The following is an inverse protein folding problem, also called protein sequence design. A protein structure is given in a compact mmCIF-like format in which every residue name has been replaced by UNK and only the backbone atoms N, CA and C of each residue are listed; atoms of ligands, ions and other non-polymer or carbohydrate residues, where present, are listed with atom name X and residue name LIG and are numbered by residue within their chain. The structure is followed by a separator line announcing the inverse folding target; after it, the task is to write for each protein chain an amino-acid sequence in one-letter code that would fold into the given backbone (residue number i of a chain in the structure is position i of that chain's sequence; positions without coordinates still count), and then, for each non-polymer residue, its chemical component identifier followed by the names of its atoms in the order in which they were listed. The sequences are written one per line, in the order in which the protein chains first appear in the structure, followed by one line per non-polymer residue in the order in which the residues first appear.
data_IF_713539866533
#
_entry.id   IF_713539866533
#
_cell.length_a   1.000
_cell.length_b   1.000
_cell.length_c   1.000
_cell.angle_alpha   90.00
_cell.angle_beta   90.00
_cell.angle_gamma   90.00
#
_symmetry.space_group_name_H-M   'P 1'
#
loop_
_entity.id
_entity.type
_entity.pdbx_description
1 polymer ?
#
# COMPACT_ATOMS: atom_id res chain seq x y z
N UNK A 1 -18.81 -7.61 -31.14
CA UNK A 1 -19.96 -6.45 -31.20
C UNK A 1 -19.34 -5.72 -30.15
N UNK A 2 -19.60 -5.85 -28.84
CA UNK A 2 -18.64 -4.40 -28.07
C UNK A 2 -17.25 -4.08 -27.98
N UNK A 3 -16.13 -5.17 -28.79
CA UNK A 3 -15.34 -5.16 -28.16
C UNK A 3 -14.92 -4.84 -29.99
N UNK A 4 -15.66 -4.84 -30.81
CA UNK A 4 -15.52 -4.83 -32.20
C UNK A 4 -15.64 -3.25 -32.30
N UNK A 5 -16.42 -2.53 -31.86
CA UNK A 5 -16.95 -1.34 -31.68
C UNK A 5 -17.33 -0.74 -30.74
N UNK A 6 -16.34 -0.58 -29.76
CA UNK A 6 -16.58 0.03 -28.47
C UNK A 6 -17.04 1.31 -28.48
N UNK A 7 -16.74 2.38 -29.23
CA UNK A 7 -17.10 3.32 -29.61
C UNK A 7 -18.44 4.04 -29.75
N UNK A 8 -19.08 3.07 -29.95
CA UNK A 8 -20.98 3.01 -30.01
C UNK A 8 -21.62 2.72 -28.46
N UNK A 9 -20.35 1.99 -27.74
CA UNK A 9 -21.17 2.03 -26.70
C UNK A 9 -20.56 2.39 -25.51
N UNK A 10 -19.45 2.85 -25.20
CA UNK A 10 -18.61 3.72 -24.20
C UNK A 10 -18.35 5.34 -24.75
N UNK A 11 -18.95 5.95 -23.93
CA UNK A 11 -18.89 7.32 -24.21
C UNK A 11 -17.31 7.69 -24.12
N UNK A 12 -16.22 7.17 -23.53
CA UNK A 12 -14.93 6.90 -23.93
C UNK A 12 -14.16 5.29 -23.82
N UNK A 13 -13.39 5.45 -24.65
CA UNK A 13 -12.39 3.94 -24.65
C UNK A 13 -11.47 4.09 -24.33
N UNK A 14 -10.11 3.63 -23.80
CA UNK A 14 -8.81 3.87 -23.78
C UNK A 14 -8.26 2.54 -24.59
N UNK A 15 -7.11 2.74 -24.87
CA UNK A 15 -6.59 1.42 -25.59
C UNK A 15 -5.26 1.23 -24.86
N UNK A 16 -4.51 0.39 -24.76
CA UNK A 16 -3.17 0.27 -24.06
C UNK A 16 -2.90 -1.26 -24.72
N UNK A 17 -1.56 -1.09 -25.27
CA UNK A 17 -0.60 -2.12 -25.57
C UNK A 17 -0.35 -2.99 -24.62
N UNK A 18 -0.50 -4.13 -24.31
CA UNK A 18 0.66 -4.78 -23.14
C UNK A 18 2.18 -5.18 -23.74
N UNK A 19 1.85 -5.31 -25.06
CA UNK A 19 3.61 -5.23 -25.51
C UNK A 19 4.47 -4.35 -25.57
N UNK A 20 3.87 -3.12 -25.21
CA UNK A 20 4.70 -2.01 -25.31
C UNK A 20 4.83 -1.42 -23.73
N UNK A 21 4.06 -1.71 -22.98
CA UNK A 21 3.64 -1.21 -21.67
C UNK A 21 5.15 -1.69 -20.64
N UNK A 22 5.73 -1.06 -20.52
CA UNK A 22 7.14 -0.94 -19.78
C UNK A 22 6.52 -1.18 -18.00
N UNK A 23 6.94 -1.58 -16.99
CA UNK A 23 7.09 -1.59 -15.80
C UNK A 23 6.81 0.36 -14.83
N UNK A 24 5.95 0.66 -14.45
CA UNK A 24 5.78 1.91 -13.61
C UNK A 24 6.04 1.82 -12.37
N UNK A 25 6.21 3.11 -11.95
CA UNK A 25 6.51 3.68 -10.53
C UNK A 25 5.43 5.07 -10.04
N UNK A 26 4.31 5.23 -9.83
CA UNK A 26 4.11 6.39 -9.72
C UNK A 26 4.12 6.77 -7.75
N UNK A 27 4.31 8.16 -7.91
CA UNK A 27 4.09 9.01 -6.19
C UNK A 27 4.50 10.12 -6.72
N UNK A 28 5.24 10.88 -6.07
CA UNK A 28 5.24 10.60 -4.76
C UNK A 28 4.23 10.93 -3.51
N UNK A 29 3.31 11.62 -4.14
CA UNK A 29 1.82 12.20 -3.03
C UNK A 29 0.41 11.91 -3.92
N UNK A 30 0.70 11.34 -5.20
CA UNK A 30 -0.81 11.05 -5.17
C UNK A 30 -0.36 9.68 -6.90
N UNK A 31 -1.57 8.81 -6.82
CA UNK A 31 -1.40 7.76 -7.45
C UNK A 31 -1.37 7.89 -9.38
N UNK A 32 -1.59 9.04 -9.49
CA UNK A 32 -1.77 9.65 -10.74
C UNK A 32 -0.20 10.16 -11.21
N UNK A 33 0.09 10.38 -10.81
CA UNK A 33 2.12 10.77 -11.01
C UNK A 33 2.66 9.45 -11.52
N UNK A 34 2.24 8.95 -12.64
CA UNK A 34 3.05 7.65 -13.27
C UNK A 34 3.97 8.08 -13.98
N UNK A 35 5.22 7.40 -13.49
CA UNK A 35 6.95 7.45 -14.38
C UNK A 35 7.34 6.27 -14.70
N UNK A 36 7.51 6.10 -16.00
CA UNK A 36 7.88 4.91 -16.47
C UNK A 36 9.42 4.21 -15.82
N UNK A 37 9.80 3.10 -15.42
CA UNK A 37 10.78 2.59 -14.83
C UNK A 37 12.08 3.43 -15.51
N UNK A 38 11.92 3.03 -16.77
CA UNK A 38 13.17 3.64 -17.53
C UNK A 38 13.36 5.33 -17.39
N UNK A 39 12.40 6.00 -16.99
CA UNK A 39 12.88 7.33 -16.52
C UNK A 39 13.06 8.39 -15.25
N UNK A 40 12.80 6.96 -14.18
CA UNK A 40 12.59 6.96 -13.09
C UNK A 40 13.66 7.44 -12.64
N UNK A 41 14.68 7.44 -12.66
CA UNK A 41 16.22 8.49 -12.44
C UNK A 41 16.10 9.89 -13.35
N UNK A 42 15.85 10.38 -14.04
CA UNK A 42 15.55 11.70 -14.72
C UNK A 42 14.29 12.46 -13.52
N UNK A 43 13.41 11.58 -13.17
CA UNK A 43 12.42 12.28 -12.20
C UNK A 43 12.91 12.57 -11.36
N UNK A 44 13.66 11.49 -10.07
CA UNK A 44 13.79 11.84 -8.82
C UNK A 44 15.21 13.22 -8.74
N UNK A 45 16.00 12.97 -10.20
CA UNK A 45 16.71 14.55 -10.21
C UNK A 45 16.29 15.78 -10.67
N UNK A 46 15.19 15.54 -11.45
CA UNK A 46 14.41 16.70 -11.92
C UNK A 46 13.52 17.41 -10.59
N UNK A 47 13.07 16.34 -9.63
CA UNK A 47 12.30 17.01 -8.65
C UNK A 47 12.65 16.64 -7.46
N UNK A 48 13.70 16.53 -7.11
CA UNK A 48 14.59 16.32 -5.80
C UNK A 48 14.25 15.03 -5.09
N UNK A 49 13.30 14.31 -5.69
CA UNK A 49 13.26 13.34 -4.73
C UNK A 49 14.42 12.44 -4.26
N UNK A 50 14.60 11.76 -2.65
CA UNK A 50 15.25 10.98 -2.50
C UNK A 50 15.54 9.83 -2.93
N UNK A 51 16.13 9.24 -3.69
CA UNK A 51 16.35 8.05 -4.12
C UNK A 51 17.30 6.90 -2.94
N UNK A 52 17.52 7.31 -1.79
CA UNK A 52 17.72 6.07 -0.96
C UNK A 52 16.26 5.47 0.04
N UNK A 53 15.90 4.11 -0.78
CA UNK A 53 14.99 3.28 -0.23
C UNK A 53 15.31 3.09 1.06
N UNK A 54 14.23 3.64 2.18
CA UNK A 54 14.17 3.43 3.30
C UNK A 54 13.63 2.11 3.87
N UNK A 55 12.54 1.47 3.26
CA UNK A 55 11.51 0.33 3.43
C UNK A 55 10.70 0.14 2.07
N UNK A 56 10.59 -0.82 1.90
CA UNK A 56 9.73 -1.66 0.77
C UNK A 56 9.06 -2.35 1.44
N UNK A 57 7.61 -1.97 0.90
CA UNK A 57 6.25 -3.27 1.26
C UNK A 57 5.56 -3.67 0.52
N UNK A 58 5.52 -5.06 0.27
CA UNK A 58 5.07 -6.00 -0.85
C UNK A 58 3.72 -6.40 0.15
N UNK A 59 2.46 -6.35 -0.82
CA UNK A 59 1.52 -7.42 -0.33
C UNK A 59 0.21 -6.22 0.12
N UNK A 60 -0.51 -6.44 0.73
CA UNK A 60 -2.20 -5.62 1.38
C UNK A 60 -2.63 -5.94 -0.03
N UNK A 61 -4.10 -5.53 0.62
CA UNK A 61 -5.27 -5.95 -0.48
C UNK A 61 -4.88 -5.79 -2.19
N UNK A 62 -3.45 -5.22 -2.68
CA UNK A 62 -4.16 -4.96 -3.74
C UNK A 62 -3.20 -6.27 -4.44
N UNK A 63 -2.06 -6.85 -4.05
CA UNK A 63 -0.54 -7.00 -4.57
C UNK A 63 -0.35 -8.22 -3.42
N UNK A 64 -1.37 -8.95 -3.05
CA UNK A 64 -0.99 -10.04 -2.15
C UNK A 64 -1.91 -11.15 -2.65
N UNK A 65 -1.61 -11.45 -3.73
CA UNK A 65 -2.22 -12.51 -4.40
C UNK A 65 -0.79 -13.80 -4.35
N UNK A 66 -1.47 -15.03 -5.02
CA UNK A 66 -0.49 -16.13 -4.96
C UNK A 66 0.64 -15.87 -6.26
N UNK A 67 0.22 -15.51 -6.66
CA UNK A 67 0.63 -14.61 -8.33
C UNK A 67 2.12 -13.45 -8.02
N UNK A 68 1.33 -12.54 -7.13
CA UNK A 68 2.18 -11.51 -6.53
C UNK A 68 3.02 -11.57 -6.02
N UNK A 69 2.90 -12.76 -4.52
CA UNK A 69 3.82 -13.40 -3.90
C UNK A 69 5.41 -14.01 -4.30
N UNK A 70 4.34 -15.06 -5.54
CA UNK A 70 5.75 -15.88 -5.81
C UNK A 70 6.43 -15.09 -6.90
N UNK A 71 5.93 -14.22 -7.40
CA UNK A 71 6.82 -13.27 -8.53
C UNK A 71 7.41 -12.22 -7.45
N UNK A 72 7.44 -11.65 -6.77
CA UNK A 72 8.01 -11.07 -5.52
C UNK A 72 9.63 -12.20 -5.15
N UNK A 73 9.12 -13.42 -4.58
CA UNK A 73 9.58 -14.46 -3.71
C UNK A 73 11.33 -14.97 -5.01
N UNK A 74 10.26 -14.87 -6.45
CA UNK A 74 11.67 -15.36 -7.43
C UNK A 74 12.55 -14.62 -7.53
N UNK A 75 12.37 -12.98 -8.06
CA UNK A 75 13.75 -12.24 -7.34
C UNK A 75 14.11 -11.92 -5.96
N UNK A 76 13.48 -12.28 -5.21
CA UNK A 76 14.38 -12.86 -3.60
C UNK A 76 14.92 -13.53 -3.81
N UNK A 77 14.54 -14.91 -4.25
CA UNK A 77 15.43 -16.33 -4.51
C UNK A 77 16.53 -16.02 -5.46
N UNK A 78 16.35 -15.17 -6.66
CA UNK A 78 17.40 -15.29 -7.31
C UNK A 78 18.55 -14.09 -6.97
N UNK A 79 18.39 -12.99 -6.21
CA UNK A 79 18.92 -12.22 -5.47
C UNK A 79 20.27 -13.46 -4.36
N UNK A 80 19.17 -14.33 -3.39
CA UNK A 80 19.82 -14.91 -2.52
C UNK A 80 20.76 -15.72 -3.60
N UNK A 81 20.46 -16.20 -4.64
CA UNK A 81 21.54 -17.18 -5.38
C UNK A 81 22.76 -16.61 -5.63
N UNK A 82 22.60 -15.38 -5.80
CA UNK A 82 23.75 -14.01 -6.28
C UNK A 82 24.45 -13.85 -5.28
N UNK A 83 24.05 -14.07 -4.12
CA UNK A 83 25.10 -13.46 -2.80
C UNK A 83 24.72 -11.88 -2.43
N UNK A 84 23.23 -11.64 -3.14
CA UNK A 84 22.92 -10.04 -3.08
C UNK A 84 21.82 -10.34 -1.58
N UNK A 85 22.08 -8.97 -0.54
CA UNK A 85 21.18 -8.74 0.58
C UNK A 85 20.54 -7.18 0.14
N UNK A 86 19.32 -7.39 0.94
CA UNK A 86 18.59 -5.98 0.70
C UNK A 86 19.17 -5.11 1.37
N UNK A 87 18.90 -3.79 0.74
CA UNK A 87 19.42 -2.76 1.46
C UNK A 87 18.46 -1.61 2.33
N UNK A 88 17.13 -2.13 1.85
CA UNK A 88 16.28 -1.51 2.45
C UNK A 88 15.80 -2.08 3.49
N UNK A 89 14.65 -2.22 4.62
CA UNK A 89 13.63 -2.86 4.98
C UNK A 89 12.66 -3.53 4.26
N UNK A 90 12.68 -4.99 4.06
CA UNK A 90 11.06 -5.48 3.17
C UNK A 90 10.48 -5.79 4.45
N UNK A 91 8.87 -5.66 4.62
CA UNK A 91 8.02 -5.95 5.26
C UNK A 91 6.74 -6.68 3.70
N UNK A 92 6.17 -8.17 4.26
CA UNK A 92 5.22 -8.43 3.30
C UNK A 92 4.36 -8.63 4.16
N UNK A 93 3.12 -8.85 3.30
CA UNK A 93 1.87 -8.67 4.12
C UNK A 93 0.92 -9.59 3.29
N UNK A 94 0.97 -10.64 3.40
CA UNK A 94 -0.49 -11.79 2.70
C UNK A 94 -1.56 -11.33 2.77
N UNK A 95 -2.14 -11.14 1.70
CA UNK A 95 -3.69 -10.87 1.75
C UNK A 95 -4.78 -11.60 2.37
N UNK A 96 -5.03 -12.93 3.23
CA UNK A 96 -5.23 -13.63 4.17
C UNK A 96 -4.85 -14.86 4.49
N UNK A 97 -5.34 -15.16 5.22
CA UNK A 97 -4.63 -16.50 6.13
C UNK A 97 -4.49 -18.09 4.88
N UNK A 98 -5.00 -17.76 4.17
CA UNK A 98 -5.61 -18.84 3.09
C UNK A 98 -4.38 -18.74 2.43
N UNK A 99 -3.67 -17.62 1.57
CA UNK A 99 -2.63 -16.71 1.20
C UNK A 99 -1.52 -16.80 1.79
N UNK A 100 -1.54 -16.42 2.96
CA UNK A 100 -0.66 -16.88 3.97
C UNK A 100 0.21 -18.41 4.28
N UNK A 101 -1.10 -19.27 4.16
CA UNK A 101 -0.69 -20.96 4.44
C UNK A 101 0.11 -21.37 3.50
N UNK A 102 -0.62 -20.74 1.90
CA UNK A 102 -0.17 -22.11 0.94
C UNK A 102 1.52 -21.10 0.37
N UNK A 103 1.62 -19.83 0.54
CA UNK A 103 2.77 -19.26 0.38
C UNK A 103 3.88 -19.69 1.57
N UNK A 104 3.47 -19.99 2.82
CA UNK A 104 4.59 -20.67 3.52
C UNK A 104 4.56 -22.18 2.87
N UNK A 105 3.47 -23.14 2.85
CA UNK A 105 3.95 -24.30 2.47
C UNK A 105 4.62 -24.76 1.14
N UNK A 106 4.54 -23.18 0.52
CA UNK A 106 5.35 -23.48 -0.86
C UNK A 106 7.04 -22.58 -0.79
N UNK A 107 7.56 -22.23 0.35
CA UNK A 107 8.60 -21.95 0.91
C UNK A 107 8.46 -20.39 0.36
N UNK A 108 7.89 -19.52 0.09
CA UNK A 108 8.35 -18.42 -0.53
C UNK A 108 7.97 -17.44 0.59
N UNK A 109 7.58 -17.94 1.37
CA UNK A 109 7.86 -16.81 3.12
C UNK A 109 9.06 -17.17 3.66
N UNK A 110 9.71 -18.30 3.52
CA UNK A 110 10.99 -18.81 4.17
C UNK A 110 12.27 -17.51 3.23
N UNK A 111 11.75 -17.33 1.68
CA UNK A 111 13.26 -16.98 1.06
C UNK A 111 12.57 -15.46 1.05
N UNK A 112 11.78 -14.91 1.73
CA UNK A 112 11.56 -13.21 2.07
C UNK A 112 12.25 -13.63 3.55
N UNK A 113 12.09 -14.12 4.61
CA UNK A 113 12.81 -14.25 5.87
C UNK A 113 14.66 -14.46 5.79
N UNK A 114 14.83 -15.19 4.88
CA UNK A 114 16.37 -15.45 4.42
C UNK A 114 16.52 -14.30 4.05
N UNK A 115 16.16 -13.29 3.34
CA UNK A 115 16.48 -12.09 3.10
C UNK A 115 16.18 -10.77 4.28
N UNK A 116 15.82 -11.14 5.12
CA UNK A 116 15.40 -10.14 6.52
C UNK A 116 14.37 -9.52 6.44
N UNK A 117 13.38 -10.51 5.94
CA UNK A 117 11.88 -9.49 5.66
C UNK A 117 10.94 -9.77 6.60
N UNK A 118 10.34 -8.72 7.14
CA UNK A 118 9.44 -8.89 7.86
C UNK A 118 7.82 -9.58 7.75
N UNK A 119 7.27 -10.92 8.21
CA UNK A 119 5.77 -11.02 7.76
C UNK A 119 4.95 -10.75 8.59
N UNK A 120 4.27 -9.74 8.19
CA UNK A 120 3.17 -8.67 8.73
C UNK A 120 1.86 -9.82 8.65
N UNK A 121 1.17 -9.50 9.75
CA UNK A 121 -0.15 -10.11 10.07
C UNK A 121 -0.92 -9.71 8.93
N UNK A 122 -1.83 -10.97 8.56
CA UNK A 122 -2.96 -10.71 7.12
C UNK A 122 -4.07 -9.89 7.44
N UNK A 123 -3.60 -8.51 7.61
CA UNK A 123 -4.60 -7.16 7.57
C UNK A 123 -3.74 -5.87 6.56
N UNK A 124 -4.75 -4.67 6.61
CA UNK A 124 -4.18 -4.06 5.94
C UNK A 124 -2.71 -3.03 6.45
N UNK A 125 -2.47 -3.15 7.86
CA UNK A 125 -1.35 -2.47 7.97
C UNK A 125 -1.01 -1.55 7.54
N UNK A 126 0.16 -1.05 7.02
CA UNK A 126 0.96 -0.23 6.45
C UNK A 126 0.17 1.11 5.63
N UNK A 127 -0.82 -0.07 4.71
CA UNK A 127 -1.69 0.59 3.99
C UNK A 127 -2.40 1.66 4.60
N UNK A 128 -3.14 1.40 5.36
CA UNK A 128 -3.81 2.58 6.41
C UNK A 128 -3.34 3.10 7.54
N UNK A 129 -1.87 3.05 7.66
CA UNK A 129 -1.23 3.65 8.26
C UNK A 129 -0.90 3.41 9.43
N UNK A 130 -1.86 1.94 9.87
CA UNK A 130 -1.35 1.34 11.24
C UNK A 130 -0.04 0.34 10.99
N UNK A 131 1.19 1.00 11.27
CA UNK A 131 1.98 0.88 11.09
C UNK A 131 2.88 1.80 12.43
N UNK A 132 3.54 1.00 13.04
CA UNK A 132 4.73 1.70 14.32
C UNK A 132 6.00 1.82 13.78
N UNK A 133 6.09 2.64 13.11
CA UNK A 133 7.37 2.56 12.34
C UNK A 133 8.40 3.42 12.97
N UNK A 134 9.08 2.98 13.53
CA UNK A 134 10.10 3.43 14.12
C UNK A 134 10.61 4.92 14.03
N UNK A 135 10.87 6.17 14.78
CA UNK A 135 11.35 7.15 13.96
C UNK A 135 10.40 7.73 13.27
N UNK A 136 8.94 7.59 13.00
CA UNK A 136 7.92 8.23 12.24
C UNK A 136 7.71 9.60 12.51
N UNK A 137 7.87 9.34 14.05
CA UNK A 137 7.41 10.68 15.02
C UNK A 137 8.62 12.28 13.86
N UNK A 138 9.69 11.79 14.34
CA UNK A 138 10.59 12.72 13.85
C UNK A 138 10.40 13.54 12.52
N UNK A 139 9.41 13.04 11.56
CA UNK A 139 8.97 13.75 10.17
C UNK A 139 10.35 13.39 9.50
N UNK A 140 11.47 12.74 9.10
CA UNK A 140 12.66 13.03 8.49
C UNK A 140 12.18 12.59 7.10
N UNK A 141 12.81 13.42 6.07
CA UNK A 141 12.47 13.11 4.55
C UNK A 141 13.41 11.69 4.38
N UNK A 142 12.52 10.46 3.99
CA UNK A 142 12.59 9.00 3.07
C UNK A 142 12.05 8.68 2.76
N UNK A 143 12.11 7.78 1.39
CA UNK A 143 11.35 7.47 0.77
C UNK A 143 11.21 5.78 0.90
N UNK A 144 10.12 5.16 0.51
CA UNK A 144 9.37 4.41 0.89
C UNK A 144 8.66 3.97 -0.16
N UNK A 145 8.68 2.38 -1.10
CA UNK A 145 8.09 2.09 -2.20
C UNK A 145 7.17 0.85 -1.52
N UNK A 146 5.97 0.76 -2.00
CA UNK A 146 5.50 -0.31 -1.74
C UNK A 146 4.15 -0.90 -3.01
N UNK A 147 3.82 -2.20 -2.74
CA UNK A 147 2.85 -2.75 -3.77
C UNK A 147 1.48 -2.00 -3.63
N UNK A 148 1.05 -1.22 -3.03
CA UNK A 148 -0.53 -0.84 -2.18
C UNK A 148 -0.82 0.14 -3.35
N UNK A 149 -2.25 0.79 -3.37
CA UNK A 149 -2.68 1.39 -4.34
C UNK A 149 -3.06 2.80 -4.15
N UNK A 150 -2.45 3.58 -3.12
CA UNK A 150 -2.44 4.96 -2.37
C UNK A 150 -1.06 5.43 -1.24
N UNK A 151 -0.45 6.32 -1.54
CA UNK A 151 0.31 7.19 -1.65
C UNK A 151 0.34 8.52 -1.42
N UNK A 152 -0.45 9.05 -0.28
CA UNK A 152 -0.89 10.46 0.18
C UNK A 152 0.22 11.09 1.46
N UNK A 153 0.16 11.92 1.25
CA UNK A 153 1.00 12.37 2.11
C UNK A 153 0.50 11.92 3.80
N UNK A 154 1.47 11.65 4.82
CA UNK A 154 1.05 10.75 5.83
C UNK A 154 0.43 9.27 6.03
N UNK A 155 -0.11 8.78 4.73
CA UNK A 155 -0.98 7.63 4.71
C UNK A 155 -0.34 6.30 5.28
N UNK A 156 1.07 6.25 4.98
CA UNK A 156 1.89 5.11 5.15
C UNK A 156 2.30 4.92 6.27
N UNK A 157 2.92 5.40 7.18
CA UNK A 157 3.59 5.72 8.43
C UNK A 157 3.11 6.93 9.64
N UNK A 158 2.49 7.74 9.05
CA UNK A 158 1.67 9.38 9.37
C UNK A 158 2.78 10.11 9.41
N UNK A 159 3.95 10.06 8.46
CA UNK A 159 4.82 11.47 8.41
C UNK A 159 4.59 12.25 6.93
N UNK A 160 4.42 13.33 7.16
CA UNK A 160 4.25 14.04 5.75
C UNK A 160 5.28 14.14 4.68
N UNK A 161 6.60 13.60 5.49
CA UNK A 161 7.70 14.09 4.97
C UNK A 161 8.14 12.36 4.09
N UNK A 162 7.85 11.06 4.24
CA UNK A 162 7.67 10.17 3.52
C UNK A 162 7.27 10.07 2.02
N UNK A 163 8.23 10.15 1.30
CA UNK A 163 8.08 9.99 -0.45
C UNK A 163 7.79 8.43 -0.36
N UNK A 164 6.50 8.68 -0.91
CA UNK A 164 5.42 7.20 -1.08
C UNK A 164 5.35 6.61 -2.31
N UNK A 165 6.06 5.72 -3.10
CA UNK A 165 6.29 5.34 -4.30
C UNK A 165 5.50 3.94 -4.59
N UNK A 166 4.29 3.97 -5.22
CA UNK A 166 3.69 2.54 -5.74
C UNK A 166 4.13 1.50 -6.47
N UNK A 167 4.74 0.23 -6.74
CA UNK A 167 4.62 -0.38 -8.38
C UNK A 167 4.59 -1.56 -7.96
N UNK A 168 4.46 -2.93 -8.96
CA UNK A 168 4.28 -3.83 -8.48
C UNK A 168 4.89 -4.94 -7.69
N UNK A 169 4.97 -5.69 -7.34
CA UNK A 169 5.75 -6.56 -5.57
C UNK A 169 7.18 -6.99 -6.19
N UNK A 170 7.25 -7.35 -7.53
CA UNK A 170 8.79 -7.36 -8.19
C UNK A 170 9.40 -6.32 -8.41
N UNK A 171 9.09 -4.91 -8.59
CA UNK A 171 9.95 -4.01 -8.73
C UNK A 171 9.87 -3.50 -7.52
N UNK A 172 9.22 -3.64 -6.40
CA UNK A 172 9.25 -3.76 -5.28
C UNK A 172 10.47 -4.35 -4.54
N UNK A 173 10.24 -5.82 -4.85
CA UNK A 173 11.46 -6.05 -3.95
C UNK A 173 13.02 -6.27 -5.09
N UNK A 174 12.97 -6.21 -6.04
CA UNK A 174 14.26 -5.52 -7.01
C UNK A 174 14.69 -4.14 -6.14
N UNK A 175 13.69 -2.87 -6.27
CA UNK A 175 14.02 -2.11 -5.45
C UNK A 175 14.78 -2.05 -3.87
N UNK A 176 13.86 -2.95 -2.73
CA UNK A 176 14.24 -2.94 -1.96
C UNK A 176 15.92 -3.39 -2.21
N UNK A 177 15.84 -4.88 -2.88
CA UNK A 177 17.64 -5.10 -2.72
C UNK A 177 18.65 -4.08 -3.48
N UNK A 178 18.42 -3.46 -4.12
CA UNK A 178 19.34 -2.39 -4.65
C UNK A 178 19.09 -1.04 -4.08
N UNK A 179 18.29 -0.86 -2.92
CA UNK A 179 18.37 0.55 -2.24
C UNK A 179 18.10 1.57 -3.25
N UNK A 180 18.03 1.43 -4.05
CA UNK A 180 17.84 2.85 -4.80
C UNK A 180 16.35 3.07 -6.01
N UNK A 181 15.60 4.25 -5.56
CA UNK A 181 14.50 4.12 -6.04
C UNK A 181 14.86 4.20 -7.57
N UNK A 182 16.05 4.73 -8.26
CA UNK A 182 16.77 4.97 -9.69
C UNK A 182 17.16 3.82 -10.19
N UNK A 183 17.10 2.67 -9.84
CA UNK A 183 17.13 1.59 -10.07
C UNK A 183 16.72 0.97 -11.00
N UNK A 184 16.76 0.34 -12.46
CA UNK A 184 16.36 -0.12 -13.70
C UNK A 184 16.65 -1.84 -13.37
N UNK A 185 15.86 -2.89 -12.64
CA UNK A 185 16.49 -4.39 -13.04
C UNK A 185 16.68 -4.75 -14.25
N UNK A 186 16.05 -4.15 -15.27
CA UNK A 186 16.02 -4.53 -16.67
C UNK A 186 17.81 -4.00 -17.40
N UNK A 187 17.75 -3.28 -16.71
CA UNK A 187 19.23 -2.71 -17.98
C UNK A 187 20.44 -2.41 -16.49
N UNK A 188 20.08 -2.71 -15.22
CA UNK A 188 21.03 -2.00 -14.10
C UNK A 188 21.49 -2.97 -13.87
N UNK A 189 23.54 -3.46 -13.22
CA UNK A 189 24.11 -4.30 -12.23
C UNK A 189 24.00 -3.62 -11.32
N UNK A 190 24.01 -5.15 -10.48
CA UNK A 190 24.03 -4.54 -8.91
C UNK A 190 26.08 -5.71 -8.90
N UNK A 191 26.56 -4.89 -7.58
CA UNK A 191 27.68 -5.63 -7.06
C UNK A 191 27.21 -6.65 -5.93
N UNK A 192 27.61 -7.85 -5.74
CA UNK A 192 26.86 -8.59 -4.77
C UNK A 192 27.96 -8.92 -3.88
N UNK A 193 28.12 -9.43 -2.57
CA UNK A 193 29.23 -9.35 -2.01
C UNK A 193 30.32 -10.44 -2.16
N UNK A 194 30.53 -11.14 -3.17
CA UNK A 194 31.60 -11.52 -3.77
C UNK A 194 32.50 -10.54 -4.47
N UNK A 195 31.83 -8.88 -4.48
CA UNK A 195 32.28 -8.31 -5.26
C UNK A 195 31.97 -8.43 -7.23
N UNK A 196 31.20 -8.95 -7.24
CA UNK A 196 31.45 -9.28 -8.69
C UNK A 196 30.06 -8.25 -9.54
N UNK A 197 29.95 -7.90 -10.26
CA UNK A 197 28.49 -7.15 -11.19
C UNK A 197 27.50 -8.84 -11.64
N UNK A 198 26.45 -8.03 -10.87
CA UNK A 198 25.18 -9.23 -11.34
C UNK A 198 24.01 -9.00 -11.87
N UNK A 199 23.36 -8.82 -12.88
CA UNK A 199 21.74 -8.61 -13.70
C UNK A 199 20.93 -9.34 -12.19
N UNK A 200 19.76 -9.21 -12.13
CA UNK A 200 18.64 -9.65 -12.04
C UNK A 200 17.98 -10.34 -13.04
N UNK A 201 17.33 -11.44 -12.73
CA UNK A 201 16.46 -12.25 -13.75
C UNK A 201 15.41 -11.80 -13.99
N UNK A 202 14.84 -12.06 -15.12
CA UNK A 202 13.10 -11.70 -14.99
C UNK A 202 12.44 -12.25 -13.96
N UNK A 203 11.42 -11.84 -13.68
CA UNK A 203 11.20 -12.43 -12.40
C UNK A 203 9.86 -13.45 -12.98
N UNK A 204 9.85 -14.63 -12.94
CA UNK A 204 8.67 -15.57 -12.79
C UNK A 204 7.74 -15.69 -11.76
N UNK A 205 6.41 -16.43 -11.78
CA UNK A 205 5.38 -16.55 -10.65
C UNK A 205 4.38 -17.92 -11.33
N UNK A 206 3.48 -17.99 -10.65
CA UNK A 206 2.60 -18.96 -10.79
C UNK A 206 1.50 -18.34 -10.84
N UNK A 207 0.59 -18.01 -11.71
CA UNK A 207 -1.17 -17.36 -11.51
C UNK A 207 -1.67 -18.29 -10.09
N UNK A 208 -1.50 -19.79 -10.12
CA UNK A 208 -2.65 -20.28 -9.01
C UNK A 208 -1.09 -21.45 -8.40
N UNK A 209 -1.48 -22.05 -7.44
CA UNK A 209 -0.57 -22.82 -6.86
C UNK A 209 -1.10 -24.51 -7.23
N UNK A 210 0.32 -24.95 -7.75
CA UNK A 210 0.16 -26.16 -8.77
C UNK A 210 -0.22 -27.43 -7.89
N UNK A 211 -0.41 -27.24 -6.55
CA UNK A 211 -0.93 -28.21 -5.31
C UNK A 211 -2.29 -28.12 -4.77
N UNK A 212 -2.88 -26.54 -6.14
CA UNK A 212 -4.27 -25.96 -5.39
C UNK A 212 -4.39 -25.41 -4.09
N UNK A 213 -4.78 -24.90 -3.51
CA UNK A 213 -5.46 -24.41 -2.26
C UNK A 213 -5.35 -24.99 -0.92
N UNK A 214 -5.39 -26.01 -0.85
CA UNK A 214 -5.71 -27.07 0.24
C UNK A 214 -6.64 -26.94 0.91
N UNK A 215 -6.90 -27.02 1.94
CA UNK A 215 -8.27 -27.04 3.04
C UNK A 215 -7.53 -25.75 4.11
N UNK A 216 -8.10 -25.20 4.09
CA UNK A 216 -7.54 -23.98 5.62
C UNK A 216 -8.38 -23.76 6.99
N UNK A 217 -7.34 -24.50 8.01
CA UNK A 217 -7.89 -24.76 9.35
C UNK A 217 -8.47 -23.00 9.75
N UNK A 218 -9.61 -23.00 9.94
CA UNK A 218 -9.86 -21.80 11.06
C UNK A 218 -11.00 -20.83 9.94
N UNK A 219 -11.36 -20.71 9.14
CA UNK A 219 -12.39 -20.57 8.43
C UNK A 219 -13.76 -20.69 8.61
N UNK A 220 -14.18 -20.72 10.07
CA UNK A 220 -15.59 -20.65 10.52
C UNK A 220 -16.38 -20.05 10.01
N UNK A 221 -16.96 -20.29 9.45
CA UNK A 221 -18.18 -19.70 8.37
C UNK A 221 -18.84 -19.68 9.25
N UNK A 222 -19.38 -17.89 9.41
CA UNK A 222 -20.55 -17.78 10.31
C UNK A 222 -21.54 -18.49 10.92
N UNK A 223 -21.58 -18.93 11.70
CA UNK A 223 -23.35 -19.55 12.08
C UNK A 223 -24.00 -18.74 12.01
N UNK A 224 -25.06 -18.95 11.09
CA UNK A 224 -26.16 -17.77 10.64
C UNK A 224 -26.83 -17.07 11.92
N UNK A 225 -27.60 -16.40 11.26
CA UNK A 225 -27.87 -14.94 12.62
C UNK A 225 -28.30 -15.90 13.93
N UNK A 226 -27.14 -15.77 14.79
CA UNK A 226 -27.53 -16.12 16.19
C UNK A 226 -28.54 -15.35 16.54
N UNK A 227 -29.70 -15.65 17.29
CA UNK A 227 -30.92 -15.18 17.76
C UNK A 227 -30.23 -14.18 18.77
N UNK A 228 -31.43 -12.99 18.09
CA UNK A 228 -31.62 -11.38 19.17
C UNK A 228 -30.39 -11.25 20.40
N UNK A 229 -29.60 -10.87 20.01
CA UNK A 229 -28.17 -10.64 21.18
C UNK A 229 -28.49 -8.56 21.42
N UNK A 230 -28.81 -8.92 22.80
CA UNK A 230 -29.17 -7.73 23.73
C UNK A 230 -27.40 -6.76 23.31
N UNK A 231 -27.05 -6.36 22.50
CA UNK A 231 -25.82 -4.77 22.23
C UNK A 231 -25.76 -4.28 23.12
N UNK A 232 -25.52 -4.41 24.34
CA UNK A 232 -24.59 -3.66 24.58
C UNK A 232 -24.12 -2.35 25.01
N UNK A 233 -23.30 -1.21 24.54
CA UNK A 233 -22.38 -0.15 24.52
C UNK A 233 -22.48 0.42 26.15
N UNK A 234 -20.75 0.64 26.73
CA UNK A 234 -20.64 0.99 27.96
C UNK A 234 -20.31 2.78 27.52
N UNK A 235 -21.46 3.19 28.29
CA UNK A 235 -21.48 5.08 28.21
C UNK A 235 -20.37 5.55 28.39
N UNK A 236 -19.55 5.12 29.66
CA UNK A 236 -17.76 5.46 29.33
C UNK A 236 -17.14 4.93 28.67
N UNK A 237 -17.54 4.37 27.33
CA UNK A 237 -16.69 3.56 26.26
C UNK A 237 -15.79 5.08 25.58
N UNK A 238 -14.50 4.90 25.77
CA UNK A 238 -13.97 5.89 24.68
C UNK A 238 -14.00 5.10 23.35
N UNK A 239 -14.00 4.35 22.82
CA UNK A 239 -14.27 3.25 21.75
C UNK A 239 -15.61 3.39 20.80
N UNK A 240 -16.89 3.31 21.35
CA UNK A 240 -18.14 2.84 21.33
C UNK A 240 -19.01 3.72 21.56
N UNK A 241 -19.48 4.82 20.76
CA UNK A 241 -20.52 5.36 21.55
C UNK A 241 -21.98 5.24 20.48
N UNK A 242 -22.96 4.99 21.20
CA UNK A 242 -24.30 5.04 20.46
C UNK A 242 -24.30 6.69 19.73
N UNK A 243 -24.99 6.19 18.48
CA UNK A 243 -25.24 7.90 17.78
C UNK A 243 -26.84 8.38 18.18
N UNK A 244 -26.29 9.68 18.22
CA UNK A 244 -27.69 10.47 18.55
C UNK A 244 -27.93 11.00 17.14
N UNK A 245 -29.54 11.10 16.93
CA UNK A 245 -30.13 11.81 15.95
C UNK A 245 -29.46 12.97 15.47
N UNK A 246 -29.23 13.46 14.38
CA UNK A 246 -28.83 14.68 14.06
C UNK A 246 -30.18 15.69 13.82
N UNK A 247 -30.01 17.02 13.93
CA UNK A 247 -31.10 17.86 14.27
C UNK A 247 -32.00 17.69 12.88
N UNK A 248 -32.95 18.07 12.82
CA UNK A 248 -33.90 17.64 11.35
C UNK A 248 -33.67 19.39 11.07
N UNK A 249 -33.64 19.25 9.72
CA UNK A 249 -33.49 20.48 8.80
C UNK A 249 -34.79 21.30 9.27
N UNK A 250 -34.67 22.87 9.71
CA UNK A 250 -35.55 23.63 10.04
C UNK A 250 -36.76 24.54 9.37
N UNK A 251 -36.37 24.22 8.07
CA UNK A 251 -37.32 24.85 7.07
C UNK A 251 -36.88 26.15 6.50
N UNK A 252 -36.00 26.77 7.45
CA UNK A 252 -35.06 28.14 7.04
C UNK A 252 -33.97 28.22 6.15
N UNK A 253 -33.63 28.99 5.78
CA UNK A 253 -32.53 29.28 4.66
C UNK A 253 -31.13 28.89 5.89
N UNK A 254 -30.03 29.16 5.21
CA UNK A 254 -28.60 29.64 6.10
C UNK A 254 -27.95 30.54 5.88
N UNK A 255 -28.10 31.84 6.29
CA UNK A 255 -27.73 32.96 6.68
C UNK A 255 -26.44 33.21 7.76
N UNK A 256 -25.40 34.07 7.51
CA UNK A 256 -24.34 34.68 8.05
C UNK A 256 -23.76 33.20 8.68
N UNK A 257 -23.35 32.58 7.69
CA UNK A 257 -22.73 31.27 7.77
C UNK A 257 -21.03 31.42 7.84
N UNK A 258 -20.89 30.90 8.92
CA UNK A 258 -18.97 31.27 9.30
C UNK A 258 -18.12 30.71 7.98
N UNK A 259 -17.56 30.28 7.64
CA UNK A 259 -16.40 30.58 6.60
C UNK A 259 -15.21 29.69 8.06
N UNK A 260 -15.40 28.27 8.11
CA UNK A 260 -14.85 27.45 8.85
C UNK A 260 -13.12 27.20 8.32
N UNK A 261 -12.62 26.63 7.19
CA UNK A 261 -11.71 26.90 6.44
C UNK A 261 -11.80 27.01 5.13
N UNK A 262 -10.88 28.03 4.23
CA UNK A 262 -10.79 27.32 2.88
C UNK A 262 -9.56 26.92 2.28
N UNK A 263 -10.25 25.99 2.06
CA UNK A 263 -9.19 25.04 1.40
C UNK A 263 -8.60 24.82 0.30
N UNK A 264 -7.00 25.05 0.29
CA UNK A 264 -6.32 25.42 -1.39
C UNK A 264 -5.79 24.17 -1.50
N UNK A 265 -6.23 23.95 -3.01
CA UNK A 265 -5.99 22.25 -3.69
C UNK A 265 -6.55 20.93 -3.19
N UNK A 266 -5.75 20.12 -3.28
CA UNK A 266 -6.35 18.68 -3.14
C UNK A 266 -7.30 18.56 -1.64
N UNK A 267 -7.90 17.95 -1.38
CA UNK A 267 -8.65 17.43 -0.10
C UNK A 267 -9.21 16.15 0.08
N UNK A 268 -8.11 15.39 0.19
CA UNK A 268 -8.70 13.24 0.14
C UNK A 268 -9.72 13.28 1.35
N UNK A 269 -10.31 12.14 1.66
CA UNK A 269 -10.61 12.25 3.23
C UNK A 269 -9.94 11.78 4.23
N UNK A 270 -8.80 11.43 3.82
CA UNK A 270 -7.37 11.34 4.70
C UNK A 270 -7.30 12.91 5.44
N UNK A 271 -7.62 14.19 4.61
CA UNK A 271 -7.13 15.41 5.04
C UNK A 271 -8.13 15.46 5.86
N UNK A 272 -9.50 15.23 5.55
CA UNK A 272 -10.80 15.64 6.29
C UNK A 272 -10.77 14.83 7.39
N UNK A 273 -10.79 13.35 7.54
CA UNK A 273 -11.03 12.67 8.34
C UNK A 273 -9.65 11.44 8.70
N UNK A 274 -8.30 11.54 9.25
CA UNK A 274 -7.37 11.00 8.89
C UNK A 274 -7.78 9.26 9.32
N UNK A 275 -7.28 8.28 8.81
CA UNK A 275 -6.81 6.45 9.61
C UNK A 275 -6.48 7.13 10.52
N UNK A 276 -4.77 5.74 10.42
CA UNK A 276 -3.87 5.65 11.16
C UNK A 276 -4.36 5.29 12.97
N UNK A 277 -3.72 6.13 13.84
CA UNK A 277 -4.32 6.56 14.82
C UNK A 277 -5.69 6.35 15.24
N UNK A 278 -6.23 7.15 14.36
CA UNK A 278 -7.75 7.64 14.90
C UNK A 278 -8.82 6.43 14.69
N UNK A 279 -8.11 5.16 14.10
CA UNK A 279 -8.90 4.13 13.74
C UNK A 279 -9.51 2.94 15.39
N UNK A 280 -8.59 3.72 16.09
CA UNK A 280 -9.56 3.44 17.32
C UNK A 280 -10.39 3.96 17.64
N UNK A 281 -10.99 5.42 17.15
CA UNK A 281 -11.99 6.28 17.61
C UNK A 281 -13.15 6.07 16.55
N UNK A 282 -13.19 4.89 15.21
CA UNK A 282 -13.83 4.72 14.53
C UNK A 282 -15.59 4.24 14.53
N UNK A 283 -15.87 3.49 15.92
CA UNK A 283 -17.12 3.76 16.79
C UNK A 283 -17.46 4.87 17.71
N UNK A 284 -16.29 5.86 18.43
CA UNK A 284 -17.32 7.18 18.89
C UNK A 284 -17.18 8.16 18.08
N UNK A 285 -18.43 8.87 17.57
CA UNK A 285 -17.99 9.53 16.79
C UNK A 285 -17.63 11.11 17.57
N UNK A 286 -17.73 11.53 18.51
CA UNK A 286 -16.94 13.20 19.10
C UNK A 286 -15.59 12.69 18.88
N UNK A 287 -14.67 11.54 20.03
CA UNK A 287 -13.37 11.25 19.53
C UNK A 287 -12.95 11.17 18.30
N UNK A 288 -13.45 10.68 17.43
CA UNK A 288 -12.88 10.96 15.82
C UNK A 288 -13.48 12.22 15.48
N UNK A 289 -14.24 13.10 15.80
CA UNK A 289 -14.72 14.46 15.29
C UNK A 289 -13.12 15.46 15.47
N UNK A 290 -12.43 15.00 16.26
CA UNK A 290 -10.80 15.67 17.41
C UNK A 290 -10.46 15.81 15.65
N UNK A 291 -10.18 15.07 15.18
CA UNK A 291 -9.26 15.41 13.63
C UNK A 291 -10.10 15.65 12.24
N UNK A 292 -11.24 16.28 12.76
CA UNK A 292 -11.84 16.81 11.65
C UNK A 292 -10.68 17.93 10.68
N UNK A 293 -11.11 17.92 9.41
CA UNK A 293 -9.68 18.82 8.33
C UNK A 293 -8.30 19.05 9.03
N UNK A 294 -8.04 18.31 10.01
CA UNK A 294 -6.42 18.45 10.14
C UNK A 294 -5.19 18.94 9.39
N UNK A 295 -5.84 18.03 8.13
CA UNK A 295 -4.93 17.37 6.88
C UNK A 295 -4.54 18.59 6.27
N UNK A 296 -5.71 19.74 5.82
CA UNK A 296 -6.11 20.31 5.24
C UNK A 296 -5.38 21.65 4.82
N UNK A 297 -4.85 22.40 3.92
CA UNK A 297 -4.14 23.50 3.82
C UNK A 297 -5.09 24.60 3.85
N UNK A 298 -4.97 25.79 4.66
CA UNK A 298 -5.39 27.11 4.65
C UNK A 298 -4.78 27.40 3.48
N UNK A 299 -5.96 28.40 2.94
CA UNK A 299 -5.51 29.56 1.79
C UNK A 299 -4.83 30.59 2.40
#
# INVERSE_FOLDING_TARGET
EVYDNPEKYFDNYLEINLSELEPHINGPFSPDIATPLSKMKEECEKNGWPADVAAALIGSCTNSSYEDISRAASVIKNALKQNLASKAEIKVTPGSELIRHIAERDGYLDLFREMGAEIFANACGPCIGQWDRKDADKQQVNTVIHSFNRNFARRTDGNPNTYAFVASPEIVAAIAISGKLTFNPLTDTLINRDGKPVMMAEPSGYFLPAEGFGKTEGIETSKGPSRKKKIKINPRSERLQMLSPFARWNGKDFTDMRLLIKVKGKCTTDHISMAGKWLKYRGHLENISHNYMIGATNF
#
